data_IF_750737177011
#
_entry.id   IF_750737177011
#
_cell.length_a   1.000
_cell.length_b   1.000
_cell.length_c   1.000
_cell.angle_alpha   90.00
_cell.angle_beta   90.00
_cell.angle_gamma   90.00
#
_symmetry.space_group_name_H-M   'P 1'
#
loop_
_entity.id
_entity.type
_entity.pdbx_description
1 polymer ?
#
# COMPACT_ATOMS: atom_id res chain seq x y z
N UNK A 1 -33.22 -4.78 -0.59
CA UNK A 1 -32.67 -5.58 -1.30
C UNK A 1 -31.23 -5.58 -0.69
N UNK A 2 -30.06 -6.32 -0.78
CA UNK A 2 -28.86 -5.79 -0.14
C UNK A 2 -28.12 -4.49 -1.26
N UNK A 3 -27.61 -3.75 -0.84
CA UNK A 3 -26.85 -2.69 -1.45
C UNK A 3 -25.43 -2.27 -1.08
N UNK A 4 -24.57 -1.92 -2.07
CA UNK A 4 -22.92 -1.33 -1.86
C UNK A 4 -23.25 -0.59 -0.87
N UNK A 5 -22.26 -0.25 0.36
CA UNK A 5 -21.88 0.71 0.94
C UNK A 5 -20.38 0.83 1.48
N UNK A 6 -20.00 1.92 1.93
CA UNK A 6 -18.15 2.40 1.76
C UNK A 6 -17.73 1.30 2.70
N UNK A 7 -18.22 0.78 3.26
CA UNK A 7 -17.35 -0.67 3.61
C UNK A 7 -16.80 -2.01 2.62
N UNK A 8 -17.45 -2.00 1.41
CA UNK A 8 -17.57 -2.37 0.00
C UNK A 8 -16.39 -2.17 -0.73
N UNK A 9 -15.31 -0.71 -0.51
CA UNK A 9 -14.94 -0.23 -1.05
C UNK A 9 -13.05 0.13 -0.02
N UNK A 10 -13.38 0.18 1.34
CA UNK A 10 -12.55 0.03 2.16
C UNK A 10 -11.20 -0.71 2.40
N UNK A 11 -11.41 -2.00 1.91
CA UNK A 11 -10.29 -2.67 2.26
C UNK A 11 -10.49 -4.07 3.11
N UNK A 12 -11.37 -4.16 3.53
CA UNK A 12 -12.03 -4.54 4.62
C UNK A 12 -12.32 -6.15 4.15
N UNK A 13 -12.97 -6.95 4.53
CA UNK A 13 -13.64 -8.18 4.26
C UNK A 13 -14.79 -7.90 3.43
N UNK A 14 -15.06 -7.29 3.65
CA UNK A 14 -16.73 -6.67 2.92
C UNK A 14 -16.45 -6.37 1.36
N UNK A 15 -15.45 -5.64 1.03
CA UNK A 15 -14.38 -5.63 -0.10
C UNK A 15 -14.04 -6.80 -0.71
N UNK A 16 -13.19 -8.10 0.08
CA UNK A 16 -12.75 -8.94 -0.21
C UNK A 16 -14.21 -9.74 -1.13
N UNK A 17 -15.06 -9.75 -0.20
CA UNK A 17 -16.68 -10.59 -0.23
C UNK A 17 -16.82 -9.89 -2.12
N UNK A 18 -16.66 -8.68 -2.22
CA UNK A 18 -17.30 -7.86 -3.04
C UNK A 18 -16.51 -8.37 -4.81
N UNK A 19 -15.49 -8.07 -4.32
CA UNK A 19 -14.35 -8.45 -5.66
C UNK A 19 -14.42 -10.28 -6.26
N UNK A 20 -14.32 -11.02 -4.72
CA UNK A 20 -14.35 -12.51 -5.19
C UNK A 20 -16.09 -12.86 -5.42
N UNK A 21 -16.99 -12.43 -5.60
CA UNK A 21 -18.44 -13.23 -5.34
C UNK A 21 -19.04 -12.06 -6.74
N UNK A 22 -18.65 -10.75 -7.01
CA UNK A 22 -19.32 -10.00 -7.89
C UNK A 22 -18.53 -10.17 -9.42
N UNK A 23 -16.74 -9.63 -8.66
CA UNK A 23 -16.55 -9.05 -10.31
C UNK A 23 -15.06 -10.14 -10.60
N UNK A 24 -14.29 -11.23 -9.47
CA UNK A 24 -13.52 -12.04 -9.98
C UNK A 24 -14.83 -13.47 -10.47
N UNK A 25 -15.94 -13.71 -9.99
CA UNK A 25 -17.09 -14.67 -10.42
C UNK A 25 -17.02 -14.44 -11.62
N UNK A 26 -17.10 -13.06 -12.12
CA UNK A 26 -17.89 -12.94 -13.96
C UNK A 26 -16.55 -12.46 -14.16
N UNK A 27 -15.33 -11.90 -14.04
CA UNK A 27 -14.62 -11.66 -15.25
C UNK A 27 -13.48 -12.40 -14.77
N UNK A 28 -13.44 -13.83 -14.09
CA UNK A 28 -12.28 -14.64 -14.67
C UNK A 28 -11.66 -15.13 -15.71
N UNK A 29 -10.10 -15.00 -15.55
CA UNK A 29 -9.53 -15.54 -17.00
C UNK A 29 -7.78 -15.71 -16.19
N UNK A 30 -7.02 -16.19 -17.32
CA UNK A 30 -5.39 -16.58 -17.30
C UNK A 30 -4.86 -15.34 -16.57
N UNK A 31 -5.24 -14.06 -16.61
CA UNK A 31 -4.01 -13.48 -16.34
C UNK A 31 -4.89 -11.98 -15.00
N UNK A 32 -6.01 -12.66 -14.52
CA UNK A 32 -7.13 -12.28 -13.25
C UNK A 32 -6.44 -12.73 -12.10
N UNK A 33 -5.68 -12.34 -11.31
CA UNK A 33 -5.10 -12.87 -10.26
C UNK A 33 -5.81 -11.59 -8.76
N UNK A 34 -6.59 -11.72 -8.20
CA UNK A 34 -7.07 -10.79 -7.15
C UNK A 34 -5.81 -10.85 -5.94
N UNK A 35 -5.43 -12.03 -6.21
CA UNK A 35 -3.66 -12.04 -4.64
C UNK A 35 -2.81 -11.01 -5.27
N UNK A 36 -3.13 -10.62 -6.28
CA UNK A 36 -1.33 -9.61 -6.85
C UNK A 36 -2.22 -8.18 -7.09
N UNK A 37 -0.94 -7.41 -6.74
CA UNK A 37 -0.64 -6.01 -7.32
C UNK A 37 -1.34 -5.88 -8.31
N UNK A 38 -0.50 -6.36 -8.99
CA UNK A 38 -0.53 -6.48 -10.60
C UNK A 38 -0.76 -7.29 -11.81
N UNK A 39 -1.52 -7.63 -13.04
CA UNK A 39 -1.40 -8.60 -13.63
C UNK A 39 -0.16 -8.50 -14.29
N UNK A 40 0.03 -9.84 -15.03
CA UNK A 40 1.46 -10.08 -15.60
C UNK A 40 1.07 -10.73 -16.92
N UNK A 41 1.61 -9.88 -17.87
CA UNK A 41 1.52 -9.92 -19.35
C UNK A 41 2.62 -10.18 -20.22
N UNK A 42 2.92 -11.50 -20.67
CA UNK A 42 4.02 -11.58 -21.75
C UNK A 42 3.79 -10.87 -23.06
N UNK A 43 4.32 -10.04 -23.19
CA UNK A 43 4.45 -9.16 -24.67
C UNK A 43 5.84 -9.57 -25.55
N UNK A 44 6.12 -9.49 -26.09
CA UNK A 44 7.21 -9.78 -27.03
C UNK A 44 8.71 -10.45 -26.33
N UNK A 45 8.12 -11.46 -25.99
CA UNK A 45 9.01 -12.51 -24.90
C UNK A 45 9.31 -12.34 -23.55
N UNK A 46 8.93 -10.64 -23.26
CA UNK A 46 9.23 -9.86 -22.03
C UNK A 46 8.09 -10.14 -20.87
N UNK A 47 8.26 -10.15 -20.26
CA UNK A 47 7.39 -10.34 -18.93
C UNK A 47 6.94 -8.78 -18.35
N UNK A 48 5.77 -8.23 -18.92
CA UNK A 48 5.28 -6.95 -18.28
C UNK A 48 3.96 -6.95 -17.13
N UNK A 49 3.78 -5.62 -15.76
CA UNK A 49 3.30 -5.74 -14.83
C UNK A 49 2.21 -4.48 -15.60
N UNK A 50 0.68 -4.79 -15.34
CA UNK A 50 -0.25 -3.67 -15.37
C UNK A 50 -0.86 -3.49 -14.03
N UNK A 51 -1.20 -2.81 -13.45
CA UNK A 51 -1.88 -1.87 -13.07
C UNK A 51 -3.01 -1.11 -12.80
N UNK A 52 -4.02 -1.47 -12.20
CA UNK A 52 -5.13 0.00 -12.32
C UNK A 52 -5.48 0.59 -10.76
N UNK A 53 -5.76 1.77 -10.19
CA UNK A 53 -5.96 2.07 -9.21
C UNK A 53 -6.85 3.59 -8.96
N UNK A 54 -7.51 3.66 -8.14
CA UNK A 54 -8.49 4.79 -8.30
C UNK A 54 -8.79 5.52 -6.79
N UNK A 55 -8.00 6.84 -7.17
CA UNK A 55 -7.82 7.88 -5.91
C UNK A 55 -9.29 8.60 -5.57
N UNK A 56 -9.58 8.68 -4.18
CA UNK A 56 -10.42 9.43 -3.78
C UNK A 56 -10.19 10.09 -2.38
N UNK A 57 -8.71 10.25 -2.34
CA UNK A 57 -8.75 10.82 -1.14
C UNK A 57 -9.21 12.57 -0.61
N UNK A 58 -9.88 11.97 0.79
CA UNK A 58 -10.34 13.44 0.97
C UNK A 58 -10.06 13.70 2.75
N UNK A 59 -9.16 15.30 2.67
CA UNK A 59 -9.23 16.30 1.66
C UNK A 59 -8.37 16.01 0.60
N UNK A 60 -8.36 16.61 -0.44
CA UNK A 60 -7.10 16.67 -1.74
C UNK A 60 -6.11 16.76 -1.65
N UNK A 61 -5.98 17.87 -0.08
CA UNK A 61 -4.66 18.52 0.56
C UNK A 61 -4.51 17.83 1.96
N UNK A 62 -3.31 17.29 2.17
CA UNK A 62 -3.13 16.75 3.40
C UNK A 62 -1.34 16.57 3.54
N UNK A 63 -1.15 17.14 4.85
CA UNK A 63 0.22 17.22 5.10
C UNK A 63 1.16 16.29 4.68
N UNK A 64 1.99 16.55 4.13
CA UNK A 64 3.23 15.70 2.84
C UNK A 64 2.63 15.27 1.99
N UNK A 65 1.43 16.06 1.16
CA UNK A 65 1.26 15.52 -0.36
C UNK A 65 -0.27 16.21 -0.75
N UNK A 66 -0.36 15.37 -1.69
CA UNK A 66 -2.22 16.04 -1.92
C UNK A 66 -2.59 14.42 -3.31
N UNK A 67 -3.62 14.75 -3.42
CA UNK A 67 -4.65 13.65 -4.30
C UNK A 67 -3.74 13.27 -5.60
N UNK A 68 -3.00 14.27 -6.20
CA UNK A 68 -2.01 14.21 -7.54
C UNK A 68 -0.59 13.54 -7.53
N UNK A 69 0.18 13.78 -6.45
CA UNK A 69 1.29 13.29 -6.10
C UNK A 69 0.82 11.63 -5.08
N UNK A 70 -0.52 11.60 -4.59
CA UNK A 70 -0.29 10.61 -4.37
C UNK A 70 -1.08 9.33 -5.54
N UNK A 71 -1.78 9.73 -6.35
CA UNK A 71 -2.26 9.18 -7.66
C UNK A 71 -1.05 8.74 -8.61
N UNK A 72 0.06 9.13 -8.83
CA UNK A 72 1.34 9.16 -8.84
C UNK A 72 2.33 7.48 -7.93
N UNK A 73 2.47 7.95 -7.00
CA UNK A 73 2.86 6.75 -5.74
C UNK A 73 1.86 5.46 -5.70
N UNK A 74 0.67 5.44 -5.60
CA UNK A 74 0.20 4.24 -5.17
C UNK A 74 0.31 3.37 -6.24
N UNK A 75 -0.39 3.95 -7.47
CA UNK A 75 0.18 3.15 -9.00
C UNK A 75 1.62 2.88 -9.13
N UNK A 76 2.38 3.52 -8.94
CA UNK A 76 3.97 3.27 -8.99
C UNK A 76 4.58 2.40 -7.77
N UNK A 77 3.62 2.25 -6.94
CA UNK A 77 3.92 1.14 -5.46
C UNK A 77 3.83 -0.05 -6.05
N UNK A 78 2.56 -0.33 -6.70
CA UNK A 78 2.17 -1.36 -7.16
C UNK A 78 2.78 -2.24 -7.99
N UNK A 79 2.74 -1.60 -9.06
CA UNK A 79 3.96 -1.88 -10.23
C UNK A 79 5.31 -2.66 -9.33
N UNK A 80 5.93 -1.78 -8.15
CA UNK A 80 7.44 -2.09 -8.01
C UNK A 80 7.32 -3.30 -6.93
N UNK A 81 6.03 -3.10 -6.07
CA UNK A 81 5.86 -4.41 -5.01
C UNK A 81 5.63 -5.81 -5.95
N UNK A 82 5.13 -5.40 -7.42
CA UNK A 82 4.91 -6.91 -7.97
C UNK A 82 6.39 -7.20 -8.42
N UNK A 83 7.49 -6.49 -8.11
CA UNK A 83 9.10 -6.58 -9.02
C UNK A 83 8.96 -5.98 -10.21
N UNK A 84 8.32 -4.83 -10.74
CA UNK A 84 7.98 -4.79 -11.88
C UNK A 84 9.02 -3.02 -12.32
N UNK A 85 9.61 -2.45 -12.79
CA UNK A 85 10.19 -1.37 -12.75
C UNK A 85 9.04 -0.76 -13.66
N UNK A 86 8.55 0.41 -12.83
CA UNK A 86 7.62 1.24 -13.40
C UNK A 86 8.14 2.30 -14.46
N UNK A 87 7.23 2.49 -15.46
CA UNK A 87 7.90 3.43 -17.04
C UNK A 87 6.40 4.22 -17.52
N UNK A 88 5.52 3.80 -17.73
CA UNK A 88 4.25 4.72 -18.01
C UNK A 88 2.90 5.16 -17.30
N UNK A 89 1.97 5.53 -16.98
CA UNK A 89 0.58 5.55 -16.75
C UNK A 89 0.08 6.01 -17.61
N UNK A 90 -1.39 6.06 -17.90
CA UNK A 90 -2.11 6.62 -18.05
C UNK A 90 -3.01 7.71 -16.49
N UNK A 91 -3.79 8.36 -17.27
CA UNK A 91 -4.74 9.59 -15.97
C UNK A 91 -5.86 9.08 -16.89
N UNK A 92 -6.91 9.27 -15.55
CA UNK A 92 -8.24 9.61 -15.79
C UNK A 92 -8.11 10.30 -15.02
N UNK A 93 -9.18 11.87 -15.22
CA UNK A 93 -9.59 12.56 -14.50
C UNK A 93 -11.28 13.05 -14.06
N UNK A 94 -11.73 12.67 -12.90
CA UNK A 94 -13.29 13.16 -12.61
C UNK A 94 -13.35 13.89 -11.68
N UNK A 95 -13.53 15.90 -12.80
CA UNK A 95 -13.65 16.73 -11.85
C UNK A 95 -14.94 17.48 -12.11
N UNK A 96 -15.07 17.55 -10.54
CA UNK A 96 -16.06 18.26 -10.15
C UNK A 96 -16.49 20.08 -10.77
N UNK A 97 -17.49 20.20 -11.49
CA UNK A 97 -17.74 21.39 -11.73
C UNK A 97 -17.92 22.37 -10.31
N UNK A 98 -17.23 23.85 -10.82
CA UNK A 98 -16.69 24.49 -9.68
C UNK A 98 -15.38 24.49 -9.16
N UNK A 99 -14.74 23.03 -9.70
CA UNK A 99 -13.43 23.33 -8.71
C UNK A 99 -12.43 24.20 -9.33
N UNK A 100 -11.69 24.93 -8.71
CA UNK A 100 -10.63 26.11 -8.80
C UNK A 100 -9.95 25.89 -9.24
N UNK A 101 -9.30 26.34 -10.56
CA UNK A 101 -8.09 26.59 -11.65
C UNK A 101 -7.17 26.47 -10.93
N UNK A 102 -7.08 27.66 -10.06
CA UNK A 102 -6.01 27.54 -9.05
C UNK A 102 -5.83 26.38 -8.08
N UNK A 103 -6.68 25.40 -7.72
CA UNK A 103 -6.54 24.06 -7.11
C UNK A 103 -6.33 23.07 -7.60
N UNK A 104 -6.78 23.16 -8.98
CA UNK A 104 -6.28 22.03 -9.81
C UNK A 104 -4.75 22.32 -10.51
N UNK A 105 -4.82 23.11 -10.95
CA UNK A 105 -2.85 23.52 -10.61
C UNK A 105 -2.18 22.74 -10.20
N UNK A 106 -1.92 22.99 -8.57
CA UNK A 106 -1.01 22.67 -7.90
C UNK A 106 -1.07 21.42 -7.22
N UNK A 107 -2.69 20.75 -7.62
CA UNK A 107 -2.70 19.11 -7.96
C UNK A 107 -2.07 18.18 -9.44
N UNK A 108 -2.14 19.05 -10.28
CA UNK A 108 -1.17 18.73 -11.47
C UNK A 108 0.25 18.98 -11.45
N UNK A 109 1.09 20.02 -10.56
CA UNK A 109 2.00 20.32 -10.40
C UNK A 109 2.68 19.32 -9.48
N UNK A 110 2.19 18.94 -8.55
CA UNK A 110 2.62 17.76 -7.76
C UNK A 110 2.49 16.13 -8.35
N UNK A 111 1.69 15.89 -9.36
CA UNK A 111 1.48 15.30 -9.96
C UNK A 111 3.19 14.98 -11.08
N UNK A 112 3.22 16.20 -11.53
CA UNK A 112 4.33 16.05 -12.51
C UNK A 112 5.35 15.82 -11.75
N UNK A 113 6.04 16.54 -10.72
CA UNK A 113 7.06 16.69 -9.49
C UNK A 113 6.92 14.97 -9.32
N UNK A 114 5.87 14.67 -8.36
CA UNK A 114 5.84 12.99 -8.36
C UNK A 114 6.12 12.11 -9.63
N UNK A 115 5.52 12.21 -10.90
CA UNK A 115 6.11 11.76 -11.76
C UNK A 115 7.60 11.45 -11.92
N UNK A 116 8.31 13.08 -12.57
CA UNK A 116 9.43 12.82 -12.52
C UNK A 116 10.48 12.35 -11.89
N UNK A 117 10.12 12.49 -10.21
CA UNK A 117 11.21 11.88 -8.96
C UNK A 117 11.13 10.38 -9.28
N UNK A 118 9.63 9.88 -9.89
CA UNK A 118 10.05 8.55 -9.94
C UNK A 118 10.17 7.96 -10.99
N UNK A 119 11.21 8.94 -12.35
CA UNK A 119 11.34 8.70 -13.38
C UNK A 119 10.25 7.77 -14.53
N UNK A 120 9.02 8.13 -14.27
CA UNK A 120 8.29 7.38 -15.46
C UNK A 120 7.22 9.10 -16.27
N UNK A 121 6.62 8.22 -17.23
CA UNK A 121 6.04 9.36 -18.14
C UNK A 121 4.23 9.16 -18.06
N UNK A 122 3.41 10.11 -17.70
CA UNK A 122 2.01 9.82 -18.00
C UNK A 122 2.04 10.15 -19.79
N UNK A 123 1.22 9.23 -20.26
CA UNK A 123 1.79 9.39 -21.80
C UNK A 123 0.09 9.53 -22.36
N UNK A 124 -1.07 9.37 -21.53
CA UNK A 124 -2.14 9.22 -22.43
C UNK A 124 -3.06 9.77 -20.94
N UNK A 125 -4.09 10.15 -21.07
CA UNK A 125 -5.42 9.99 -20.25
C UNK A 125 -6.73 10.61 -20.98
N UNK A 126 -7.72 11.26 -19.78
CA UNK A 126 -9.38 11.53 -20.43
C UNK A 126 -9.77 12.41 -19.50
N UNK A 127 -10.66 13.21 -19.49
CA UNK A 127 -10.98 13.90 -18.54
C UNK A 127 -12.52 14.27 -18.53
N UNK A 128 -12.76 14.20 -17.32
CA UNK A 128 -14.59 13.97 -17.14
C UNK A 128 -14.95 15.13 -16.44
N UNK A 129 -16.06 16.34 -16.71
CA UNK A 129 -16.25 17.21 -15.40
C UNK A 129 -17.39 16.58 -15.33
N UNK A 130 -17.86 16.22 -14.27
CA UNK A 130 -19.24 16.22 -13.34
C UNK A 130 -19.91 17.16 -12.80
N UNK A 131 -20.94 17.04 -13.03
CA UNK A 131 -22.22 18.27 -11.91
C UNK A 131 -21.56 18.54 -10.48
N UNK A 132 -22.06 19.46 -10.08
CA UNK A 132 -21.80 19.99 -8.57
C UNK A 132 -22.78 19.22 -7.79
N UNK A 133 -22.12 18.41 -6.72
CA UNK A 133 -22.67 17.72 -5.66
C UNK A 133 -22.76 16.16 -6.00
N UNK A 134 -22.21 15.88 -7.20
CA UNK A 134 -21.76 14.95 -7.75
C UNK A 134 -20.72 13.80 -7.79
N UNK A 135 -20.02 14.74 -7.30
CA UNK A 135 -18.30 13.89 -6.92
C UNK A 135 -18.00 14.22 -5.23
N UNK A 136 -16.63 14.50 -5.56
CA UNK A 136 -15.73 15.02 -4.05
C UNK A 136 -14.87 15.81 -4.19
N UNK A 137 -14.69 16.61 -5.15
CA UNK A 137 -13.65 17.53 -5.85
C UNK A 137 -13.37 16.83 -6.73
N UNK A 138 -11.76 16.05 -6.65
CA UNK A 138 -11.34 15.93 -7.64
C UNK A 138 -11.36 13.80 -7.58
N UNK A 139 -11.25 13.35 -8.36
CA UNK A 139 -10.87 12.01 -8.38
C UNK A 139 -9.98 11.75 -9.30
N UNK A 140 -8.75 10.61 -9.07
CA UNK A 140 -8.21 10.35 -10.12
C UNK A 140 -8.28 8.73 -10.52
N UNK A 141 -8.53 7.97 -11.36
CA UNK A 141 -7.72 6.85 -11.83
C UNK A 141 -6.86 6.75 -12.99
N UNK A 142 -5.60 5.75 -12.77
CA UNK A 142 -4.41 5.71 -13.19
C UNK A 142 -4.29 3.92 -13.69
N UNK A 143 -3.38 3.59 -14.82
CA UNK A 143 -3.28 2.76 -15.05
C UNK A 143 -1.76 2.66 -15.39
N UNK A 144 -0.80 1.53 -14.57
CA UNK A 144 0.02 1.49 -15.05
C UNK A 144 1.13 0.44 -15.43
N UNK A 145 1.75 0.57 -16.16
CA UNK A 145 2.92 -0.32 -16.88
C UNK A 145 4.26 -0.53 -16.28
N UNK A 146 5.08 -1.47 -16.00
CA UNK A 146 5.86 -1.83 -15.67
C UNK A 146 6.90 -2.99 -16.45
N UNK A 147 8.36 -3.01 -16.39
CA UNK A 147 8.88 -4.13 -16.80
C UNK A 147 9.39 -5.15 -15.93
N UNK A 148 9.05 -6.37 -15.60
CA UNK A 148 9.58 -7.28 -14.60
C UNK A 148 10.53 -7.42 -14.37
N UNK A 149 11.62 -7.21 -13.40
CA UNK A 149 12.79 -7.43 -13.16
C UNK A 149 13.10 -9.08 -12.91
N UNK A 150 14.04 -9.76 -14.04
CA UNK A 150 14.27 -10.74 -13.55
C UNK A 150 14.86 -11.41 -12.34
N UNK A 151 15.21 -10.67 -11.22
CA UNK A 151 16.12 -11.37 -10.15
C UNK A 151 15.15 -11.21 -8.97
N UNK A 152 14.24 -10.80 -9.04
CA UNK A 152 13.03 -11.19 -8.22
C UNK A 152 12.00 -12.31 -8.72
N UNK A 153 11.89 -13.41 -7.84
CA UNK A 153 10.98 -14.17 -7.77
C UNK A 153 10.49 -14.28 -6.87
N UNK A 154 9.26 -13.31 -6.86
CA UNK A 154 7.90 -12.88 -6.13
C UNK A 154 7.13 -14.12 -6.32
N UNK A 155 6.93 -14.84 -5.06
CA UNK A 155 5.58 -15.92 -5.63
C UNK A 155 5.36 -16.65 -3.50
N UNK A 156 4.19 -16.68 -4.06
CA UNK A 156 3.54 -16.73 -2.22
C UNK A 156 4.06 -18.31 -1.60
N UNK A 157 3.56 -19.18 -2.88
CA UNK A 157 4.04 -20.58 -2.41
C UNK A 157 5.23 -20.92 -2.29
N UNK A 158 6.11 -19.80 -1.96
CA UNK A 158 7.92 -20.10 -1.39
C UNK A 158 7.92 -19.80 -0.01
N UNK A 159 6.47 -19.11 0.50
CA UNK A 159 6.77 -18.76 1.72
C UNK A 159 6.84 -19.66 2.68
N UNK A 160 7.67 -20.19 3.74
CA UNK A 160 7.70 -20.98 4.71
C UNK A 160 7.72 -20.60 6.07
N UNK A 161 7.69 -21.65 7.60
CA UNK A 161 7.90 -21.32 8.51
C UNK A 161 9.04 -20.96 8.68
N UNK A 162 9.75 -19.81 9.54
CA UNK A 162 10.70 -19.20 9.63
C UNK A 162 10.88 -17.82 9.10
N UNK A 163 10.27 -18.25 7.55
CA UNK A 163 10.84 -16.31 6.83
C UNK A 163 10.23 -15.25 7.66
N UNK A 164 11.14 -14.00 7.61
CA UNK A 164 11.20 -13.42 8.22
C UNK A 164 10.29 -11.78 7.77
N UNK A 165 9.57 -11.24 7.94
CA UNK A 165 8.68 -10.44 7.81
C UNK A 165 8.87 -9.29 7.90
N UNK A 166 9.56 -7.72 7.10
CA UNK A 166 10.15 -6.78 7.59
C UNK A 166 9.62 -5.78 6.74
N UNK A 167 9.03 -4.36 7.65
CA UNK A 167 8.98 -3.36 6.86
C UNK A 167 9.51 -2.58 6.78
N UNK A 168 9.38 -1.75 5.72
CA UNK A 168 10.45 -0.31 5.02
C UNK A 168 10.56 0.99 5.95
N UNK A 169 9.94 1.06 7.00
CA UNK A 169 9.61 2.22 7.93
C UNK A 169 8.60 2.28 8.60
N UNK A 170 8.78 3.85 9.23
CA UNK A 170 7.45 3.89 10.42
C UNK A 170 6.38 3.90 9.62
N UNK A 171 4.82 3.53 10.08
CA UNK A 171 3.56 2.84 10.28
C UNK A 171 2.42 3.81 10.65
N UNK A 172 1.62 3.90 9.95
CA UNK A 172 -0.12 4.85 10.20
C UNK A 172 0.55 6.61 10.12
N UNK A 173 1.31 6.36 9.23
CA UNK A 173 2.01 8.35 9.11
C UNK A 173 0.99 8.45 8.35
N UNK A 174 0.34 8.40 7.17
CA UNK A 174 -0.25 8.18 6.01
C UNK A 174 -1.99 8.57 6.39
N UNK A 175 -2.10 7.67 7.05
CA UNK A 175 -3.34 7.60 7.79
C UNK A 175 -4.16 8.74 8.80
N UNK A 176 -2.92 8.77 10.07
CA UNK A 176 -3.09 9.88 10.97
C UNK A 176 -2.89 11.22 9.78
N UNK A 177 -2.48 11.49 9.51
CA UNK A 177 -1.92 12.95 8.24
C UNK A 177 -2.84 13.12 7.22
N UNK A 178 -4.21 12.49 6.82
CA UNK A 178 -5.14 12.62 6.61
C UNK A 178 -6.41 12.32 7.77
N UNK A 179 -6.30 11.83 8.06
CA UNK A 179 -7.47 12.08 9.02
C UNK A 179 -7.29 13.28 9.68
N UNK A 180 -5.99 13.88 10.65
CA UNK A 180 -6.11 15.14 11.00
C UNK A 180 -6.25 16.54 10.55
N UNK A 181 -5.97 16.07 8.96
CA UNK A 181 -6.62 17.27 8.09
C UNK A 181 -7.58 17.22 7.46
N UNK A 182 -8.76 16.30 7.92
CA UNK A 182 -9.88 15.96 7.86
C UNK A 182 -11.08 16.43 8.78
N UNK A 183 -10.60 15.82 9.83
CA UNK A 183 -11.13 16.53 11.11
C UNK A 183 -10.35 17.50 12.53
N UNK A 184 -11.21 18.27 12.60
CA UNK A 184 -10.58 19.07 13.60
C UNK A 184 -10.70 18.89 15.21
N UNK A 185 -10.13 17.68 15.97
CA UNK A 185 -9.97 17.42 16.57
C UNK A 185 -8.93 18.39 18.00
N UNK A 186 -8.68 19.14 17.62
CA UNK A 186 -8.24 20.55 18.54
C UNK A 186 -6.92 20.26 19.14
N UNK A 187 -6.07 18.95 18.32
CA UNK A 187 -4.65 18.60 17.91
C UNK A 187 -3.78 19.36 17.18
N UNK A 188 -2.59 19.79 17.69
CA UNK A 188 -1.74 20.33 16.64
C UNK A 188 -0.43 19.25 16.36
N UNK A 189 -0.76 18.44 15.38
CA UNK A 189 0.55 17.65 14.93
C UNK A 189 1.46 17.96 13.89
N UNK A 190 2.30 17.76 14.20
CA UNK A 190 3.37 17.85 12.72
C UNK A 190 3.91 16.43 11.81
N UNK A 191 3.00 15.51 12.01
CA UNK A 191 2.94 14.35 11.13
C UNK A 191 2.19 14.83 9.17
N UNK A 192 3.54 14.10 8.85
CA UNK A 192 3.68 13.94 7.23
C UNK A 192 2.94 12.64 6.87
N UNK A 193 2.42 12.48 5.93
CA UNK A 193 1.97 11.34 4.84
C UNK A 193 3.55 10.94 4.33
N UNK A 194 3.18 9.45 4.69
CA UNK A 194 4.79 8.31 4.01
C UNK A 194 4.55 8.19 2.82
N UNK A 195 3.32 9.08 2.13
CA UNK A 195 3.33 9.11 0.34
C UNK A 195 4.34 9.25 0.03
N UNK A 196 4.68 8.39 -0.73
CA UNK A 196 6.45 8.10 -1.71
C UNK A 196 6.16 7.33 -2.53
N UNK A 197 7.30 7.16 -3.56
CA UNK A 197 7.64 6.26 -4.51
C UNK A 197 8.79 5.25 -3.80
N UNK A 198 8.73 3.83 -3.63
CA UNK A 198 9.54 2.85 -3.31
C UNK A 198 9.87 2.03 -4.03
N UNK A 199 10.09 2.28 -5.62
CA UNK A 199 10.62 1.59 -6.19
C UNK A 199 12.25 1.56 -5.91
N UNK A 200 12.77 2.52 -5.27
CA UNK A 200 14.49 3.07 -5.02
C UNK A 200 14.35 1.75 -4.09
N UNK A 201 13.39 1.00 -2.60
CA UNK A 201 13.76 0.23 -2.51
C UNK A 201 13.74 -1.73 -2.65
N UNK A 202 12.77 -1.59 -3.30
CA UNK A 202 12.64 -2.93 -4.63
C UNK A 202 13.64 -2.73 -5.46
N UNK A 203 14.15 -2.03 -5.88
CA UNK A 203 15.75 -1.80 -7.17
C UNK A 203 16.72 -1.99 -5.83
N UNK A 204 17.00 -2.02 -5.28
CA UNK A 204 18.00 -2.13 -3.68
C UNK A 204 18.03 -3.57 -3.36
N UNK A 205 16.70 -4.01 -3.66
CA UNK A 205 16.82 -6.08 -3.43
C UNK A 205 17.66 -6.90 -4.75
N UNK A 206 17.30 -6.10 -5.90
CA UNK A 206 17.51 -6.61 -6.94
C UNK A 206 19.41 -6.96 -7.14
N UNK A 207 20.06 -5.94 -6.74
CA UNK A 207 21.78 -5.88 -6.15
C UNK A 207 22.12 -7.14 -4.71
N UNK A 208 21.27 -7.24 -4.45
CA UNK A 208 21.86 -8.49 -2.58
C UNK A 208 22.23 -10.03 -3.63
N UNK A 209 22.91 -10.16 -3.09
CA UNK A 209 23.98 -11.73 -3.53
C UNK A 209 22.77 -12.21 -3.50
N UNK A 210 21.67 -12.80 -3.06
CA UNK A 210 20.76 -13.44 -3.06
C UNK A 210 19.00 -12.99 -3.20
N UNK A 211 18.86 -12.51 -4.13
CA UNK A 211 17.54 -12.25 -4.64
C UNK A 211 16.52 -12.78 -4.55
N UNK A 212 16.61 -14.05 -5.08
CA UNK A 212 15.77 -15.11 -5.39
C UNK A 212 15.14 -15.34 -3.65
N UNK A 213 16.04 -14.64 -2.14
CA UNK A 213 15.34 -15.13 -1.27
C UNK A 213 14.68 -14.18 -0.70
N UNK A 214 13.97 -12.98 -1.63
CA UNK A 214 12.70 -12.39 -1.46
C UNK A 214 11.79 -13.18 -2.13
N UNK A 215 10.72 -13.02 -1.45
CA UNK A 215 9.36 -14.44 -1.23
C UNK A 215 8.53 -13.80 -2.00
N UNK A 216 8.12 -12.62 -1.11
CA UNK A 216 7.02 -11.49 -1.47
C UNK A 216 7.37 -10.13 -1.05
N UNK A 217 6.37 -8.80 -1.31
CA UNK A 217 6.34 -7.84 -1.51
C UNK A 217 5.10 -7.47 -1.06
N UNK A 218 4.62 -6.69 -1.01
CA UNK A 218 3.07 -5.77 -1.08
C UNK A 218 3.22 -4.46 -0.37
N UNK A 219 2.77 -2.98 -0.68
CA UNK A 219 2.60 -2.07 0.38
C UNK A 219 1.17 -2.17 0.99
N UNK A 220 1.62 -1.61 2.18
CA UNK A 220 -0.11 -1.52 3.17
C UNK A 220 -0.43 -0.42 2.95
N UNK A 221 -1.48 -0.20 1.89
CA UNK A 221 -2.15 0.67 1.85
C UNK A 221 -3.27 0.87 2.96
N UNK A 222 -4.92 0.09 2.35
CA UNK A 222 -6.28 -0.17 3.14
C UNK A 222 -6.45 -0.97 3.97
N UNK A 223 -6.19 -0.65 5.30
CA UNK A 223 -6.27 -1.57 6.59
C UNK A 223 -4.54 -1.90 7.04
N UNK A 224 -4.20 -1.36 6.43
CA UNK A 224 -2.73 -1.25 6.45
C UNK A 224 -1.97 -2.48 6.94
N UNK A 225 -0.99 -2.26 7.88
CA UNK A 225 -0.12 -3.81 7.80
C UNK A 225 -1.25 -4.94 8.48
N UNK A 226 -2.31 -5.03 8.64
CA UNK A 226 -2.95 -5.94 9.68
C UNK A 226 -3.67 -6.77 7.93
N UNK A 227 -4.22 -6.14 7.44
CA UNK A 227 -4.62 -6.75 5.96
C UNK A 227 -3.85 -7.54 5.12
N UNK A 228 -2.71 -7.09 5.35
CA UNK A 228 -1.46 -7.39 4.32
C UNK A 228 -1.20 -9.09 4.90
N UNK A 229 -0.69 -9.12 6.33
CA UNK A 229 -0.97 -10.32 6.86
C UNK A 229 -1.69 -11.22 7.01
N UNK A 230 -3.23 -10.78 6.97
CA UNK A 230 -4.24 -11.32 7.07
C UNK A 230 -4.26 -12.58 5.94
N UNK A 231 -4.27 -11.96 4.85
CA UNK A 231 -3.94 -12.01 3.15
C UNK A 231 -3.04 -13.31 3.20
N UNK A 232 -1.73 -12.77 3.55
CA UNK A 232 -0.98 -14.06 3.76
C UNK A 232 -0.92 -15.21 4.45
N UNK A 233 -1.35 -14.74 5.40
CA UNK A 233 -2.21 -16.63 6.82
C UNK A 233 -2.91 -16.86 5.81
N UNK A 234 -4.12 -16.51 5.16
CA UNK A 234 -5.42 -16.50 4.26
C UNK A 234 -4.53 -17.76 3.18
N UNK A 235 -3.35 -17.35 2.69
CA UNK A 235 -3.19 -17.48 1.28
C UNK A 235 -2.89 -19.07 1.17
N UNK A 236 -1.34 -18.34 2.68
CA UNK A 236 -0.42 -19.85 2.79
C UNK A 236 -1.04 -20.78 3.93
N UNK A 237 -1.94 -20.67 4.67
CA UNK A 237 -2.34 -21.21 6.06
C UNK A 237 -1.68 -21.60 7.07
N UNK A 238 -0.30 -20.70 7.00
CA UNK A 238 1.06 -20.63 7.50
C UNK A 238 0.93 -19.38 8.77
N UNK A 239 0.89 -19.81 10.26
CA UNK A 239 0.78 -18.90 10.90
C UNK A 239 1.43 -17.77 11.30
N UNK A 240 1.62 -16.66 11.79
CA UNK A 240 1.86 -15.66 11.87
C UNK A 240 2.25 -14.95 12.73
N UNK A 241 3.58 -14.91 13.55
CA UNK A 241 4.29 -14.13 15.11
C UNK A 241 4.16 -12.79 14.58
N UNK A 242 4.19 -11.55 15.15
CA UNK A 242 4.24 -9.94 15.30
C UNK A 242 4.93 -9.83 16.51
N UNK A 243 5.57 -8.81 16.32
CA UNK A 243 6.47 -8.61 17.48
C UNK A 243 6.13 -6.78 17.63
N UNK A 244 4.95 -6.76 18.42
CA UNK A 244 4.48 -5.32 18.67
C UNK A 244 5.54 -4.30 19.36
N UNK A 245 6.76 -4.76 20.15
CA UNK A 245 7.53 -3.62 20.25
C UNK A 245 8.75 -3.44 18.85
N UNK A 246 8.46 -4.68 18.10
CA UNK A 246 9.43 -3.96 16.88
C UNK A 246 8.83 -2.92 16.04
N UNK A 247 7.71 -2.81 16.17
CA UNK A 247 6.44 -2.03 15.03
C UNK A 247 7.40 -0.80 14.89
N UNK A 248 7.94 -0.13 13.96
CA UNK A 248 8.21 1.22 14.10
C UNK A 248 7.08 2.17 13.83
N UNK A 249 6.91 2.63 14.65
CA UNK A 249 5.67 3.87 14.95
C UNK A 249 6.37 4.71 16.00
N UNK A 250 6.07 6.28 14.82
CA UNK A 250 6.56 7.69 15.40
C UNK A 250 5.79 8.01 16.81
N UNK A 251 6.72 8.40 17.83
CA UNK A 251 5.93 8.81 18.94
C UNK A 251 4.62 9.53 18.57
N UNK A 252 4.31 10.62 17.52
CA UNK A 252 3.28 11.31 17.68
C UNK A 252 2.16 10.74 16.99
N UNK A 253 2.67 9.68 16.01
CA UNK A 253 1.35 8.72 15.29
C UNK A 253 1.09 7.98 16.40
N UNK A 254 1.66 7.45 17.67
CA UNK A 254 1.02 6.91 18.43
C UNK A 254 0.52 7.44 20.14
N UNK A 255 0.66 8.50 20.26
CA UNK A 255 0.23 9.62 21.01
C UNK A 255 -0.96 9.45 19.87
N UNK A 256 -1.48 9.87 18.88
CA UNK A 256 -2.89 10.32 18.31
C UNK A 256 -3.28 8.77 18.33
N UNK A 257 -2.87 8.03 18.33
CA UNK A 257 -3.46 7.17 17.70
C UNK A 257 -4.19 6.15 19.64
N UNK A 258 -3.46 6.49 20.40
CA UNK A 258 -3.94 6.28 21.40
C UNK A 258 -5.08 7.27 22.38
N UNK A 259 -4.98 8.35 22.04
CA UNK A 259 -6.34 9.29 21.91
C UNK A 259 -7.39 9.22 21.38
N UNK A 260 -7.31 8.63 19.99
CA UNK A 260 -8.48 8.57 19.01
C UNK A 260 -8.40 7.18 19.43
N UNK A 261 -7.82 6.12 19.60
CA UNK A 261 -8.58 4.81 19.52
C UNK A 261 -8.08 3.94 18.55
N UNK A 262 -7.15 4.22 17.73
CA UNK A 262 -6.70 3.92 16.86
C UNK A 262 -5.56 2.97 17.14
N UNK A 263 -5.56 1.78 15.96
CA UNK A 263 -4.04 0.97 16.82
C UNK A 263 -3.37 1.25 14.98
N UNK A 264 -2.08 1.77 15.09
CA UNK A 264 -1.31 2.21 13.69
C UNK A 264 -1.09 0.94 13.10
N UNK A 265 -1.14 -0.01 12.81
CA UNK A 265 -1.05 -0.95 12.75
C UNK A 265 -2.00 -1.60 11.49
N UNK A 266 -3.13 -0.98 11.68
CA UNK A 266 -4.70 -0.73 10.87
C UNK A 266 -4.63 0.30 10.01
N UNK A 267 -3.80 1.03 10.00
CA UNK A 267 -3.58 2.55 9.02
C UNK A 267 -2.89 2.59 7.86
N UNK A 268 -3.43 2.62 6.71
CA UNK A 268 -2.50 3.03 5.80
C UNK A 268 -1.16 3.81 5.42
N UNK A 269 -0.61 3.12 4.78
CA UNK A 269 0.86 3.75 4.42
C UNK A 269 0.75 3.53 3.24
N UNK A 270 1.47 4.65 2.43
CA UNK A 270 1.48 5.12 0.95
C UNK A 270 2.86 5.17 0.37
N UNK A 271 3.63 4.79 1.52
CA UNK A 271 5.31 4.99 1.06
C UNK A 271 5.91 3.76 1.89
N UNK A 272 5.23 2.39 2.19
CA UNK A 272 6.20 1.80 2.59
C UNK A 272 5.90 0.22 1.97
N UNK A 273 7.27 -0.43 2.65
CA UNK A 273 7.03 -1.80 1.45
C UNK A 273 6.72 -2.97 2.94
N UNK A 274 5.71 -4.04 2.99
CA UNK A 274 6.28 -5.22 3.98
C UNK A 274 6.70 -6.01 3.15
N UNK A 275 7.69 -7.16 3.22
CA UNK A 275 8.09 -8.12 2.93
C UNK A 275 8.21 -9.16 3.55
N UNK A 276 8.64 -10.27 2.61
CA UNK A 276 8.75 -11.66 3.33
C UNK A 276 9.97 -12.22 2.59
N UNK A 277 10.71 -12.70 3.69
CA UNK A 277 12.02 -12.94 3.05
C UNK A 277 12.65 -14.29 3.95
N UNK A 278 13.60 -15.00 2.86
CA UNK A 278 14.64 -15.87 3.86
C UNK A 278 15.06 -15.49 5.03
N UNK A 279 14.47 -16.13 6.52
CA UNK A 279 15.13 -15.45 7.96
C UNK A 279 16.67 -14.78 7.47
N UNK A 280 18.11 -16.06 6.88
CA UNK A 280 19.37 -15.97 6.79
C UNK A 280 19.52 -14.55 5.97
N UNK A 281 18.44 -13.80 4.90
CA UNK A 281 18.74 -12.62 4.34
C UNK A 281 18.06 -11.56 5.01
N UNK A 282 17.26 -11.57 6.16
CA UNK A 282 16.69 -10.44 6.86
C UNK A 282 17.52 -9.08 6.91
N UNK A 283 18.58 -9.88 8.01
CA UNK A 283 19.70 -8.68 8.16
C UNK A 283 20.26 -8.20 6.76
N UNK A 284 20.94 -8.50 6.06
CA UNK A 284 21.04 -7.94 4.75
C UNK A 284 20.30 -6.96 4.16
N UNK A 285 18.58 -7.44 4.20
CA UNK A 285 17.66 -6.59 3.29
C UNK A 285 17.88 -5.49 4.46
N UNK A 286 17.77 -5.34 5.54
CA UNK A 286 17.13 -4.08 6.76
C UNK A 286 18.56 -3.48 6.29
N UNK A 287 19.59 -3.80 6.58
CA UNK A 287 20.92 -3.11 5.85
C UNK A 287 20.82 -2.37 4.69
N UNK A 288 20.61 -3.15 3.96
CA UNK A 288 20.25 -2.41 2.84
C UNK A 288 19.11 -0.86 2.42
N UNK A 289 18.15 -1.73 2.67
CA UNK A 289 17.05 -0.43 2.96
C UNK A 289 17.51 0.78 3.76
N UNK A 290 17.75 0.50 5.64
CA UNK A 290 18.69 1.36 6.51
C UNK A 290 19.52 2.74 5.55
N UNK A 291 20.12 2.53 4.15
CA UNK A 291 20.84 3.15 3.60
C UNK A 291 20.02 3.83 2.80
N UNK A 292 19.02 3.63 2.70
CA UNK A 292 18.10 4.54 1.38
C UNK A 292 17.48 5.31 2.36
N UNK A 293 16.83 6.64 2.02
CA UNK A 293 16.02 7.83 2.54
C UNK A 293 14.24 7.32 2.35
N UNK A 294 14.22 6.06 2.02
CA UNK A 294 12.86 5.61 1.62
C UNK A 294 12.66 4.86 2.96
N UNK A 295 13.50 3.66 3.11
CA UNK A 295 14.30 2.78 4.03
C UNK A 295 14.35 3.15 5.46
N UNK A 296 14.37 4.48 5.93
CA UNK A 296 14.87 4.95 7.23
C UNK A 296 13.62 4.01 8.57
N UNK A 297 14.41 3.55 9.53
CA UNK A 297 13.14 3.15 10.16
C UNK A 297 12.71 1.29 9.62
N UNK A 298 13.71 1.52 8.71
CA UNK A 298 13.34 -0.65 8.74
C UNK A 298 13.30 -1.21 9.81
N UNK A 299 12.98 -2.19 10.12
CA UNK A 299 12.55 -3.29 11.06
C UNK A 299 11.96 -4.58 10.69
N UNK A 300 12.45 -5.62 11.25
CA UNK A 300 11.69 -7.02 11.24
C UNK A 300 10.67 -7.08 11.96
N UNK A 301 9.86 -6.86 11.39
CA UNK A 301 8.11 -6.85 12.94
C UNK A 301 8.00 -8.44 13.27
N UNK A 302 8.15 -9.26 12.48
CA UNK A 302 7.41 -11.07 12.91
C UNK A 302 7.96 -12.15 12.07
N UNK A 303 7.97 -12.76 11.88
CA UNK A 303 8.03 -14.18 11.36
C UNK A 303 6.63 -14.85 10.94
N UNK A 304 7.08 -16.60 10.12
CA UNK A 304 5.97 -17.17 9.97
C UNK A 304 6.26 -17.76 10.88
N UNK A 305 5.33 -18.75 11.02
CA UNK A 305 5.51 -20.07 12.18
C UNK A 305 4.26 -21.32 11.82
N UNK A 306 5.30 -22.39 11.95
CA UNK A 306 4.23 -23.33 12.53
C UNK A 306 3.58 -24.38 13.63
N UNK A 307 3.95 -23.24 14.61
CA UNK A 307 3.33 -23.43 15.80
C UNK A 307 1.74 -23.64 16.21
N UNK A 308 0.69 -21.87 15.10
CA UNK A 308 -0.04 -22.31 15.34
C UNK A 308 -0.59 -21.94 13.73
N UNK A 309 -1.55 -21.78 13.45
CA UNK A 309 -2.32 -21.34 11.81
C UNK A 309 -3.34 -19.93 12.40
N UNK A 310 -2.77 -19.24 13.19
CA UNK A 310 -3.22 -17.56 13.02
C UNK A 310 -2.24 -16.49 12.69
N UNK A 311 -2.70 -15.40 12.72
CA UNK A 311 -1.64 -13.94 12.72
C UNK A 311 -1.81 -13.67 14.59
N UNK A 312 -1.22 -13.67 14.89
CA UNK A 312 -0.36 -13.25 16.50
C UNK A 312 0.56 -12.36 16.80
N UNK A 313 -0.29 -11.35 17.44
CA UNK A 313 0.80 -9.99 18.20
C UNK A 313 1.39 -10.59 19.36
N UNK A 314 2.85 -10.86 19.46
CA UNK A 314 2.96 -11.24 20.93
C UNK A 314 3.45 -9.71 21.51
N UNK A 315 2.74 -9.32 22.79
CA UNK A 315 2.60 -8.17 23.36
C UNK A 315 4.06 -7.47 24.07
N UNK A 316 4.39 -6.25 24.11
CA UNK A 316 5.39 -5.65 25.24
C UNK A 316 5.25 -6.37 26.15
N UNK A 317 4.12 -6.67 26.64
CA UNK A 317 4.13 -6.97 27.93
C UNK A 317 4.36 -8.13 28.30
N UNK A 318 4.73 -8.85 27.24
CA UNK A 318 4.80 -10.98 27.25
C UNK A 318 4.17 -11.15 26.68
N UNK A 319 2.71 -10.97 26.48
CA UNK A 319 1.49 -11.35 26.21
C UNK A 319 1.14 -12.08 24.79
N UNK A 320 0.23 -12.49 24.57
CA UNK A 320 0.15 -12.88 22.95
C UNK A 320 -1.64 -12.67 22.83
N UNK A 321 -1.85 -12.21 21.50
CA UNK A 321 -3.07 -11.56 20.99
C UNK A 321 -3.37 -12.26 19.75
N UNK A 322 -5.08 -12.75 19.18
CA UNK A 322 -4.83 -13.24 17.93
C UNK A 322 -5.98 -11.63 17.39
N UNK A 323 -5.08 -11.45 16.22
CA UNK A 323 -5.42 -10.53 14.99
C UNK A 323 -6.25 -10.84 14.54
N UNK A 324 -7.57 -10.23 14.20
CA UNK A 324 -8.70 -10.85 13.37
C UNK A 324 -8.64 -9.79 12.21
N UNK A 325 -9.25 -10.43 10.82
CA UNK A 325 -9.15 -9.09 9.86
C UNK A 325 -9.98 -7.67 10.39
N UNK A 326 -10.24 -6.92 9.37
CA UNK A 326 -10.60 -5.76 9.26
C UNK A 326 -12.50 -6.25 8.70
N UNK A 327 -13.38 -6.07 9.63
CA UNK A 327 -14.40 -5.96 8.55
C UNK A 327 -14.60 -4.75 7.81
N UNK A 328 -14.14 -3.91 8.11
CA UNK A 328 -13.84 -2.42 7.63
C UNK A 328 -13.00 -1.68 8.03
N UNK A 329 -12.67 -0.37 6.99
CA UNK A 329 -11.56 0.10 7.55
C UNK A 329 -11.51 1.06 8.37
N UNK A 330 -10.99 1.66 9.57
CA UNK A 330 -11.21 2.74 10.05
C UNK A 330 -11.41 4.22 9.95
N UNK A 331 -10.72 4.35 8.53
CA UNK A 331 -10.85 5.74 7.80
C UNK A 331 -11.12 6.19 6.67
N UNK A 332 -12.91 5.53 6.08
CA UNK A 332 -12.46 5.87 4.99
C UNK A 332 -12.00 6.86 3.72
N UNK A 333 -11.76 6.93 2.82
CA UNK A 333 -11.28 7.25 1.78
C UNK A 333 -9.94 8.51 2.08
N UNK A 334 -9.19 7.67 2.42
CA UNK A 334 -7.61 7.92 2.93
C UNK A 334 -6.60 7.61 1.52
N UNK A 335 -7.23 7.21 0.70
CA UNK A 335 -6.67 6.76 -0.82
C UNK A 335 -7.40 7.03 -1.85
#
# INVERSE_FOLDING_TARGET
MPTVTLAHGNGGLRMRELIDDVFASRLANEYLNTNNDAAFLNLDGERWAMTTDGFTVQPLFFPGGNIGSLAVHGTVNDLAVSGAKPFYLSLNAFIEEGTEFSQLEKIIDAMALAATAANIHIVTGDTKVVPNGNGGGVYFATTGIGKRVKQLMLDDTRIQAGDAIIVSGPIGNHGIAVMMAREDFGLSTNILSDSGNVWPLVNALCSLATPAHIKLLRDPTRGGLNMVVQDWNRTTHIGIDLFEQALPIEPAVQSVCNILGYDAFNLACEGRIIAVVDARTADSVCSRWKNLREGKGTAIIGRFTSHHSRVVMNTKMGGARVLLPLEDEPLPRIC
#
